data_IF_502576106995
#
_entry.id   IF_502576106995
#
_cell.length_a   1.000
_cell.length_b   1.000
_cell.length_c   1.000
_cell.angle_alpha   90.00
_cell.angle_beta   90.00
_cell.angle_gamma   90.00
#
_symmetry.space_group_name_H-M   'P 1'
#
loop_
_entity.id
_entity.type
_entity.pdbx_description
1 polymer ?
#
# COMPACT_ATOMS: atom_id res chain seq x y z
N UNK A 1 9.78 -15.21 29.28
CA UNK A 1 9.36 -14.77 27.45
C UNK A 1 7.94 -15.12 27.38
N UNK A 2 7.54 -13.31 27.54
CA UNK A 2 5.65 -13.35 26.84
C UNK A 2 5.70 -13.78 25.80
N UNK A 3 4.66 -15.25 25.44
CA UNK A 3 3.85 -15.58 24.19
C UNK A 3 2.80 -14.39 24.11
N UNK A 4 2.63 -13.25 22.96
CA UNK A 4 1.81 -12.92 23.06
C UNK A 4 0.46 -13.97 22.22
N UNK A 5 -0.63 -13.80 23.06
CA UNK A 5 -1.79 -14.49 22.57
C UNK A 5 -2.07 -13.70 21.51
N UNK A 6 -2.32 -14.70 20.32
CA UNK A 6 -3.23 -13.93 19.35
C UNK A 6 -4.60 -13.57 19.63
N UNK A 7 -4.46 -11.94 19.33
CA UNK A 7 -6.05 -11.47 19.35
C UNK A 7 -7.07 -11.61 18.79
N UNK A 8 -7.65 -12.80 19.10
CA UNK A 8 -9.04 -13.30 18.37
C UNK A 8 -10.32 -12.03 17.89
N UNK A 9 -10.02 -11.76 16.89
CA UNK A 9 -10.66 -10.94 16.10
C UNK A 9 -12.00 -11.32 16.31
N UNK A 10 -13.26 -11.22 16.76
CA UNK A 10 -14.76 -11.70 16.69
C UNK A 10 -15.05 -11.07 15.49
N UNK A 11 -14.70 -12.57 14.05
CA UNK A 11 -15.68 -11.72 12.67
C UNK A 11 -17.42 -11.67 12.80
N UNK A 12 -17.69 -10.43 13.21
CA UNK A 12 -18.35 -10.09 12.87
C UNK A 12 -19.51 -10.33 11.31
N UNK A 13 -20.54 -11.21 11.07
CA UNK A 13 -21.01 -11.22 10.36
C UNK A 13 -21.60 -10.04 9.00
N UNK A 14 -21.33 -9.96 7.44
CA UNK A 14 -21.48 -9.01 6.59
C UNK A 14 -22.72 -7.95 7.37
N UNK A 15 -23.67 -8.81 7.87
CA UNK A 15 -24.98 -8.29 8.26
C UNK A 15 -24.88 -7.62 9.25
N UNK A 16 -23.75 -7.51 10.16
CA UNK A 16 -23.24 -6.74 11.64
C UNK A 16 -22.75 -5.50 11.51
N UNK A 17 -22.33 -5.34 9.72
CA UNK A 17 -21.30 -3.86 9.86
C UNK A 17 -22.27 -3.04 8.97
N UNK A 18 -22.21 -1.74 9.65
CA UNK A 18 -23.56 -1.19 9.09
C UNK A 18 -23.18 -0.83 7.49
N UNK A 19 -24.21 -0.43 7.01
CA UNK A 19 -24.49 0.03 5.38
C UNK A 19 -23.83 0.79 4.89
N UNK A 20 -23.85 1.67 5.84
CA UNK A 20 -22.75 2.72 5.44
C UNK A 20 -21.43 2.47 5.03
N UNK A 21 -20.74 2.13 6.19
CA UNK A 21 -19.48 1.69 6.08
C UNK A 21 -19.44 0.62 4.75
N UNK A 22 -20.32 -0.47 4.40
CA UNK A 22 -20.02 -1.30 3.73
C UNK A 22 -19.87 -0.70 1.72
N UNK A 23 -21.03 0.81 1.96
CA UNK A 23 -21.04 1.24 0.70
C UNK A 23 -19.73 2.20 0.31
N UNK A 24 -19.45 2.71 2.04
CA UNK A 24 -18.36 3.62 1.57
C UNK A 24 -16.84 2.49 1.48
N UNK A 25 -16.80 1.61 1.50
CA UNK A 25 -15.42 0.69 1.65
C UNK A 25 -15.41 -0.43 -0.01
N UNK A 26 -16.87 -0.08 -0.22
CA UNK A 26 -16.99 -0.89 -1.39
C UNK A 26 -15.97 -0.29 -2.58
N UNK A 27 -15.02 -1.20 -2.96
CA UNK A 27 -14.00 -1.19 -4.42
C UNK A 27 -12.52 -0.73 -3.68
N UNK A 28 -12.92 -0.42 -2.10
CA UNK A 28 -11.53 0.32 -1.39
C UNK A 28 -10.35 -0.82 -1.81
N UNK A 29 -11.08 -2.24 -1.90
CA UNK A 29 -9.67 -3.03 -2.01
C UNK A 29 -9.31 -3.96 0.01
N UNK A 30 -9.82 -2.78 0.39
CA UNK A 30 -9.62 -3.24 1.82
C UNK A 30 -10.36 -4.68 2.26
N UNK A 31 -9.16 -5.76 3.23
CA UNK A 31 -10.18 -6.69 3.29
C UNK A 31 -11.31 -6.66 4.31
N UNK A 32 -12.76 -7.06 3.89
CA UNK A 32 -13.88 -7.33 4.13
C UNK A 32 -13.84 -7.35 6.21
N UNK A 33 -12.75 -8.34 6.36
CA UNK A 33 -12.56 -8.53 7.81
C UNK A 33 -11.94 -7.38 8.47
N UNK A 34 -11.56 -6.60 8.08
CA UNK A 34 -11.29 -5.09 8.64
C UNK A 34 -12.62 -3.87 8.63
N UNK A 35 -13.33 -4.09 7.51
CA UNK A 35 -14.50 -3.48 8.08
C UNK A 35 -15.50 -2.74 9.27
N UNK A 36 -15.18 -4.25 9.79
CA UNK A 36 -16.06 -4.28 10.59
C UNK A 36 -14.90 -3.18 12.15
N UNK A 37 -14.46 -2.80 11.91
CA UNK A 37 -13.15 -2.27 12.84
C UNK A 37 -13.23 -0.52 12.11
N UNK A 38 -13.95 -0.37 11.37
CA UNK A 38 -14.06 1.31 11.25
C UNK A 38 -15.57 1.75 11.76
N UNK A 39 -15.20 3.16 12.33
CA UNK A 39 -15.70 3.65 12.66
C UNK A 39 -16.45 4.87 11.93
N UNK A 40 -17.68 5.46 11.31
CA UNK A 40 -17.70 6.64 10.30
C UNK A 40 -17.51 7.73 11.75
N UNK A 41 -17.63 7.87 13.11
CA UNK A 41 -17.27 9.07 13.71
C UNK A 41 -15.92 9.26 13.77
N UNK A 42 -14.88 8.62 13.23
CA UNK A 42 -13.62 9.32 13.24
C UNK A 42 -13.14 8.98 11.84
N UNK A 43 -13.63 9.22 10.88
CA UNK A 43 -13.80 9.47 9.80
C UNK A 43 -12.69 10.52 9.06
N UNK A 44 -13.02 12.08 10.14
CA UNK A 44 -12.52 12.81 9.57
C UNK A 44 -11.39 13.27 10.49
N UNK A 45 -11.52 12.59 11.75
CA UNK A 45 -10.62 12.89 13.19
C UNK A 45 -9.39 13.17 13.04
N UNK A 46 -8.66 13.56 13.45
CA UNK A 46 -7.34 13.06 13.12
C UNK A 46 -6.57 12.30 14.62
N UNK A 47 -5.59 11.82 14.18
CA UNK A 47 -5.23 10.59 15.33
C UNK A 47 -3.88 10.60 16.22
N UNK A 48 -3.94 10.41 17.43
CA UNK A 48 -2.53 10.54 18.36
C UNK A 48 -1.88 9.30 18.88
N UNK A 49 -1.07 9.13 19.59
CA UNK A 49 -0.77 8.44 20.11
C UNK A 49 -1.49 7.01 21.26
N UNK A 50 -3.07 8.39 21.92
CA UNK A 50 -3.86 7.64 22.48
C UNK A 50 -5.42 6.99 21.61
N UNK A 51 -4.94 7.38 20.66
CA UNK A 51 -6.23 6.45 19.61
C UNK A 51 -6.03 4.96 19.46
N UNK A 52 -7.01 4.59 19.49
CA UNK A 52 -7.95 3.31 19.41
C UNK A 52 -7.40 2.49 18.17
N UNK A 53 -7.45 0.94 17.77
CA UNK A 53 -6.93 0.29 16.19
C UNK A 53 -8.24 0.84 16.07
N UNK A 54 -9.53 0.81 16.66
CA UNK A 54 -10.13 1.38 15.85
C UNK A 54 -10.28 2.80 15.02
N UNK A 55 -9.69 3.72 15.38
CA UNK A 55 -9.49 5.18 15.01
C UNK A 55 -8.36 5.08 13.93
N UNK A 56 -7.36 4.37 14.28
CA UNK A 56 -6.12 4.22 13.61
C UNK A 56 -6.53 3.88 12.38
N UNK A 57 -7.05 2.35 12.43
CA UNK A 57 -7.59 1.76 10.75
C UNK A 57 -8.48 2.71 10.36
N UNK A 58 -9.32 3.23 10.68
CA UNK A 58 -10.49 3.90 10.16
C UNK A 58 -9.77 5.27 9.39
N UNK A 59 -8.63 5.61 10.16
CA UNK A 59 -7.56 6.93 9.58
C UNK A 59 -7.13 6.06 8.12
N UNK A 60 -6.46 5.09 8.31
CA UNK A 60 -5.86 4.35 7.05
C UNK A 60 -7.20 3.93 5.94
N UNK A 61 -8.50 3.46 6.34
CA UNK A 61 -9.49 3.01 5.14
C UNK A 61 -9.51 4.69 4.85
N UNK A 62 -9.68 5.59 5.60
CA UNK A 62 -10.15 7.05 4.79
C UNK A 62 -9.44 7.53 3.41
N UNK A 63 -8.12 7.08 3.91
CA UNK A 63 -6.50 7.82 3.34
C UNK A 63 -6.69 6.97 2.14
N UNK A 64 -6.85 5.59 1.86
CA UNK A 64 -6.65 4.97 1.12
C UNK A 64 -7.68 4.94 -0.04
N UNK A 65 -9.48 5.24 0.11
CA UNK A 65 -9.86 6.28 -0.44
C UNK A 65 -10.09 7.45 -1.38
N UNK A 66 -9.07 8.55 -0.37
CA UNK A 66 -9.26 9.56 -1.11
C UNK A 66 -7.91 9.68 -1.94
N UNK A 67 -6.77 8.45 -1.83
CA UNK A 67 -5.69 8.82 -2.61
C UNK A 67 -6.25 7.82 -4.44
N UNK A 68 -7.26 7.19 -3.92
CA UNK A 68 -7.49 6.51 -5.49
C UNK A 68 -6.92 7.35 -6.92
N UNK A 69 -7.34 8.32 -7.03
CA UNK A 69 -6.64 8.99 -8.28
C UNK A 69 -5.29 9.25 -8.15
N UNK A 70 -4.70 8.95 -7.12
CA UNK A 70 -3.16 9.90 -6.77
C UNK A 70 -2.49 9.51 -7.08
N UNK A 71 -1.41 10.37 -7.54
CA UNK A 71 0.27 10.18 -8.35
C UNK A 71 1.20 9.18 -7.33
N UNK A 72 2.40 8.93 -7.39
CA UNK A 72 3.31 8.70 -6.58
C UNK A 72 3.29 9.52 -5.58
N UNK A 73 3.70 10.98 -6.74
CA UNK A 73 4.49 12.11 -5.55
C UNK A 73 2.86 12.75 -4.89
N UNK A 74 1.73 13.19 -5.51
CA UNK A 74 0.89 12.96 -4.75
C UNK A 74 0.66 11.81 -3.50
N UNK A 75 0.32 10.86 -3.49
CA UNK A 75 0.40 10.26 -2.91
C UNK A 75 1.22 9.81 -1.41
N UNK A 76 2.63 10.78 -1.61
CA UNK A 76 3.58 10.58 -0.82
C UNK A 76 3.53 12.03 0.02
N UNK A 77 2.99 12.92 -0.59
CA UNK A 77 3.02 14.10 0.06
C UNK A 77 1.70 13.90 0.87
N UNK A 78 0.64 13.47 0.41
CA UNK A 78 -0.95 13.56 1.25
C UNK A 78 -0.32 12.45 2.66
N UNK A 79 0.07 11.62 2.29
CA UNK A 79 0.98 10.57 3.32
C UNK A 79 1.19 11.50 4.73
N UNK A 80 2.44 12.08 4.35
CA UNK A 80 2.71 13.14 5.31
C UNK A 80 2.31 14.09 5.97
N UNK A 81 1.19 14.94 5.47
CA UNK A 81 0.29 15.31 5.76
C UNK A 81 -0.50 14.98 6.50
N UNK A 82 -1.30 13.46 5.84
CA UNK A 82 -2.42 13.30 6.38
C UNK A 82 -2.15 12.20 7.76
N UNK A 83 -0.87 11.57 7.56
CA UNK A 83 -0.25 10.41 9.18
C UNK A 83 0.57 11.76 9.76
N UNK A 84 1.11 12.47 10.12
CA UNK A 84 1.52 13.80 10.70
C UNK A 84 1.71 13.63 11.76
N UNK A 85 2.86 13.09 12.65
CA UNK A 85 2.51 12.66 13.94
C UNK A 85 2.61 11.34 14.38
N UNK A 86 2.57 10.31 13.07
CA UNK A 86 2.37 9.03 13.46
C UNK A 86 3.93 8.58 14.16
N UNK A 87 3.38 7.54 14.76
CA UNK A 87 4.91 6.89 15.18
C UNK A 87 4.39 5.42 15.08
N UNK A 88 6.23 4.84 15.03
CA UNK A 88 6.28 2.86 15.11
C UNK A 88 4.90 2.61 15.94
N UNK A 89 4.90 2.92 16.65
CA UNK A 89 4.09 2.33 18.16
C UNK A 89 2.15 2.45 17.41
N UNK A 90 2.17 3.74 16.59
CA UNK A 90 0.96 3.47 16.18
C UNK A 90 0.80 2.33 15.18
N UNK A 91 1.62 2.60 14.49
CA UNK A 91 1.76 1.82 13.05
C UNK A 91 1.85 0.23 13.66
N UNK A 92 2.05 -0.24 14.85
CA UNK A 92 2.51 -1.53 15.46
C UNK A 92 1.19 -2.47 16.13
N UNK A 93 -0.07 -0.89 16.45
CA UNK A 93 -1.23 -1.62 17.30
C UNK A 93 -2.12 -1.69 16.08
N UNK A 94 -1.88 -1.74 14.98
CA UNK A 94 -2.57 -2.02 13.77
C UNK A 94 -2.99 -3.72 14.07
N UNK A 95 -4.15 -4.45 13.35
CA UNK A 95 -4.10 -5.68 12.57
C UNK A 95 -2.72 -5.95 11.50
N UNK A 96 -2.16 -6.93 11.70
CA UNK A 96 -1.33 -7.26 10.39
C UNK A 96 -1.50 -7.18 9.28
N UNK A 97 -2.69 -7.46 9.07
CA UNK A 97 -3.62 -7.43 7.77
C UNK A 97 -3.54 -6.20 7.02
N UNK A 98 -4.01 -5.03 8.03
CA UNK A 98 -3.96 -3.77 7.79
C UNK A 98 -2.99 -3.24 7.79
N UNK A 99 -2.21 -3.01 8.37
CA UNK A 99 -0.21 -2.67 8.06
C UNK A 99 -0.04 -3.32 6.44
N UNK A 100 0.08 -4.32 5.90
CA UNK A 100 0.36 -5.37 4.67
C UNK A 100 -0.59 -4.71 3.72
N UNK A 101 -1.92 -4.64 4.02
CA UNK A 101 -2.81 -3.89 2.99
C UNK A 101 -2.35 -1.97 2.63
N UNK A 102 -2.11 -1.61 3.51
CA UNK A 102 -1.70 -0.20 3.48
C UNK A 102 -0.49 0.06 2.95
N UNK A 103 1.01 -0.77 2.95
CA UNK A 103 1.65 -0.90 2.09
C UNK A 103 1.42 -1.28 1.09
N UNK A 104 0.73 -2.46 0.96
CA UNK A 104 1.09 -3.22 -0.83
C UNK A 104 0.17 -1.57 -1.53
N UNK A 105 -1.42 -1.23 -0.85
CA UNK A 105 -2.00 0.16 -1.81
C UNK A 105 -0.62 0.94 -1.90
N UNK A 106 -0.22 1.43 -0.95
CA UNK A 106 0.89 2.46 -0.84
C UNK A 106 1.88 2.18 -2.19
N UNK A 107 2.42 0.98 -2.33
CA UNK A 107 2.94 0.01 -3.62
C UNK A 107 2.77 0.13 -4.83
N UNK A 108 1.57 0.30 -5.13
CA UNK A 108 0.66 -0.03 -6.08
C UNK A 108 0.07 1.39 -6.45
N UNK A 109 0.83 2.24 -5.36
CA UNK A 109 0.34 3.78 -6.50
C UNK A 109 2.20 4.45 -7.11
N UNK A 110 2.86 3.38 -6.84
CA UNK A 110 3.82 3.90 -7.49
C UNK A 110 5.34 3.80 -6.21
N UNK A 111 4.78 3.72 -5.35
CA UNK A 111 5.57 4.03 -3.85
C UNK A 111 6.49 3.37 -3.20
N UNK A 112 7.69 2.70 -3.60
CA UNK A 112 8.41 2.00 -2.63
C UNK A 112 9.18 2.15 -1.28
N UNK A 113 8.47 0.96 -0.56
CA UNK A 113 8.34 1.16 0.84
C UNK A 113 9.38 0.45 1.50
N UNK A 114 10.61 -0.21 0.48
CA UNK A 114 11.47 -1.97 1.17
C UNK A 114 11.22 -2.42 0.35
N UNK A 115 12.36 -3.70 1.06
CA UNK A 115 11.85 -4.56 0.92
C UNK A 115 10.53 -5.66 1.44
N UNK A 116 10.49 -6.74 1.12
CA UNK A 116 8.81 -7.41 0.94
C UNK A 116 9.04 -7.93 2.73
N UNK A 117 10.51 -8.79 2.78
CA UNK A 117 10.52 -9.43 4.30
C UNK A 117 11.58 -7.86 4.71
N UNK A 118 10.13 -6.98 5.77
CA UNK A 118 10.97 -6.12 6.55
C UNK A 118 10.05 -5.74 7.30
N UNK A 119 10.52 -4.92 8.90
CA UNK A 119 9.26 -4.12 9.53
C UNK A 119 8.34 -3.73 8.78
N UNK A 120 7.08 -3.41 8.57
CA UNK A 120 5.99 -2.58 8.13
C UNK A 120 6.13 -1.28 8.05
N UNK A 121 5.80 -1.22 9.98
CA UNK A 121 5.64 -0.34 10.61
C UNK A 121 7.25 0.83 10.04
N UNK A 122 8.06 0.48 10.12
CA UNK A 122 9.49 1.55 9.92
C UNK A 122 9.40 1.54 8.58
N UNK A 123 9.36 0.95 7.40
CA UNK A 123 8.86 1.03 6.39
C UNK A 123 8.08 2.52 5.38
N UNK A 124 6.84 2.24 6.42
CA UNK A 124 6.04 3.38 6.29
C UNK A 124 6.17 4.41 6.84
N UNK A 125 6.74 4.46 8.25
CA UNK A 125 7.84 5.71 8.33
C UNK A 125 8.56 6.10 7.54
N UNK A 126 9.32 5.59 7.21
CA UNK A 126 10.67 5.94 6.10
C UNK A 126 9.81 7.37 4.84
N UNK A 127 8.35 6.79 4.63
CA UNK A 127 7.97 7.38 3.53
C UNK A 127 8.07 9.26 4.32
N UNK A 128 7.96 9.64 5.58
CA UNK A 128 8.53 10.53 6.14
C UNK A 128 9.37 11.64 5.23
N UNK A 129 10.34 10.79 5.20
CA UNK A 129 11.65 11.00 4.69
C UNK A 129 11.92 11.58 3.52
N UNK A 130 11.26 11.24 2.51
CA UNK A 130 11.20 11.02 1.47
C UNK A 130 10.73 12.72 0.60
N UNK A 131 11.48 12.97 -0.82
CA UNK A 131 10.73 14.62 -1.18
C UNK A 131 9.80 13.84 -2.30
N UNK A 132 8.31 14.52 -2.26
CA UNK A 132 7.49 14.25 -3.11
C UNK A 132 7.71 14.65 -4.72
N UNK A 133 8.55 15.78 -4.51
CA UNK A 133 8.63 16.25 -6.24
C UNK A 133 10.31 15.85 -6.60
N UNK A 134 11.20 15.16 -5.53
CA UNK A 134 12.23 14.26 -5.99
C UNK A 134 12.47 12.93 -5.76
N UNK A 135 11.67 12.27 -5.88
CA UNK A 135 11.46 10.71 -5.62
C UNK A 135 12.49 9.98 -6.33
N UNK A 136 13.08 9.22 -5.24
CA UNK A 136 14.32 8.71 -5.92
C UNK A 136 14.20 7.28 -7.22
N UNK A 137 15.15 6.41 -7.60
CA UNK A 137 15.18 5.56 -8.49
C UNK A 137 14.91 4.47 -7.69
N UNK A 138 13.60 3.70 -7.14
CA UNK A 138 13.12 2.71 -6.76
C UNK A 138 13.97 1.49 -7.01
N UNK A 139 13.78 0.81 -6.40
CA UNK A 139 14.58 -1.20 -6.46
C UNK A 139 14.01 -1.73 -7.64
N UNK A 140 14.41 -2.25 -8.39
CA UNK A 140 13.66 -2.85 -9.91
C UNK A 140 13.25 -3.63 -9.72
N UNK A 141 14.02 -4.96 -8.72
CA UNK A 141 13.28 -5.95 -8.99
C UNK A 141 11.82 -5.89 -8.54
N UNK A 142 11.53 -5.11 -7.38
CA UNK A 142 10.09 -4.82 -6.70
C UNK A 142 9.55 -4.30 -7.64
N UNK A 143 9.45 -3.75 -8.44
CA UNK A 143 8.79 -2.81 -9.27
C UNK A 143 7.89 -4.02 -10.35
N UNK A 144 8.84 -5.03 -10.59
CA UNK A 144 8.28 -5.92 -11.20
C UNK A 144 7.24 -6.61 -10.90
N UNK A 145 7.79 -7.38 -9.45
CA UNK A 145 6.94 -7.71 -8.86
C UNK A 145 5.38 -7.26 -8.47
N UNK A 146 5.32 -5.54 -8.63
CA UNK A 146 4.30 -5.16 -8.23
C UNK A 146 3.00 -4.60 -9.21
N UNK A 147 2.23 -4.92 -9.01
CA UNK A 147 0.03 -4.47 -10.20
C UNK A 147 0.44 -3.13 -9.48
N UNK A 148 0.58 -2.21 -10.25
CA UNK A 148 0.06 -1.00 -10.06
C UNK A 148 -1.24 -0.64 -10.49
N UNK A 149 -1.70 0.21 -8.82
CA UNK A 149 -3.28 1.00 -9.56
C UNK A 149 -3.33 2.33 -10.83
N UNK A 150 -2.29 2.71 -10.68
CA UNK A 150 -1.46 3.88 -11.32
C UNK A 150 -0.65 4.29 -11.97
N UNK A 151 -1.64 3.84 -13.22
CA UNK A 151 -0.68 4.53 -14.53
C UNK A 151 -0.36 5.48 -14.56
N UNK A 152 -0.34 6.70 -13.84
CA UNK A 152 0.31 7.86 -14.16
C UNK A 152 1.63 8.17 -13.20
N UNK A 153 2.07 7.24 -12.10
CA UNK A 153 3.28 7.04 -11.73
C UNK A 153 4.66 7.47 -12.15
N UNK A 154 5.85 7.55 -12.03
CA UNK A 154 6.77 7.80 -12.83
C UNK A 154 7.45 5.85 -12.49
N UNK A 155 7.34 5.55 -11.38
CA UNK A 155 7.33 4.36 -11.03
C UNK A 155 6.53 3.38 -12.25
N UNK A 156 5.62 3.14 -12.65
CA UNK A 156 4.88 2.79 -13.72
C UNK A 156 5.60 3.19 -15.09
N UNK A 157 5.50 4.30 -15.13
CA UNK A 157 6.24 4.67 -16.66
C UNK A 157 7.33 4.41 -16.65
N UNK A 158 8.25 3.85 -16.08
CA UNK A 158 10.12 3.24 -16.11
C UNK A 158 9.66 1.76 -16.47
N UNK A 159 8.73 0.95 -15.73
CA UNK A 159 8.61 -0.47 -15.84
C UNK A 159 7.77 -0.38 -17.52
N UNK A 160 6.97 0.10 -18.13
CA UNK A 160 6.59 0.08 -19.05
C UNK A 160 7.79 -0.10 -20.12
N UNK A 161 8.47 1.53 -20.14
CA UNK A 161 9.51 1.74 -21.34
C UNK A 161 10.54 0.41 -21.33
N UNK A 162 11.03 -0.05 -20.17
CA UNK A 162 12.26 -1.10 -20.24
C UNK A 162 10.98 -2.43 -20.48
N UNK A 163 9.85 -2.74 -20.42
CA UNK A 163 9.63 -3.83 -21.23
C UNK A 163 9.30 -3.63 -22.54
N UNK A 164 8.86 -2.16 -23.13
CA UNK A 164 8.71 -2.28 -24.73
C UNK A 164 10.41 -2.31 -25.16
N UNK A 165 11.32 -1.97 -24.36
CA UNK A 165 12.86 -2.11 -24.90
C UNK A 165 13.25 -3.02 -24.61
N UNK A 166 12.96 -4.15 -23.76
CA UNK A 166 12.93 -5.67 -24.00
C UNK A 166 12.66 -6.32 -25.15
N UNK A 167 11.36 -5.94 -25.09
CA UNK A 167 10.44 -6.70 -26.71
C UNK A 167 11.29 -6.41 -27.89
N UNK A 168 11.17 -5.23 -28.08
CA UNK A 168 12.18 -4.81 -29.43
C UNK A 168 13.50 -4.64 -29.59
N UNK A 169 14.10 -5.60 -28.46
CA UNK A 169 15.82 -5.83 -28.16
C UNK A 169 15.87 -7.08 -28.83
N UNK A 170 15.00 -7.78 -28.43
CA UNK A 170 15.13 -9.03 -28.57
C UNK A 170 15.54 -10.15 -29.97
N UNK A 171 16.97 -10.04 -30.19
CA UNK A 171 16.84 -10.86 -31.41
C UNK A 171 16.86 -12.13 -31.23
N UNK A 172 15.82 -12.49 -32.62
CA UNK A 172 15.36 -13.52 -33.26
C UNK A 172 16.58 -14.40 -33.62
N UNK A 173 17.08 -14.90 -32.40
CA UNK A 173 17.89 -15.95 -32.57
C UNK A 173 17.73 -17.11 -33.96
N UNK A 174 17.79 -16.64 -34.86
CA UNK A 174 17.41 -17.97 -36.14
C UNK A 174 18.48 -18.85 -35.61
N UNK A 175 18.01 -19.87 -35.36
CA UNK A 175 18.95 -21.37 -34.77
C UNK A 175 18.98 -22.23 -36.82
N UNK A 176 20.14 -21.50 -37.18
CA UNK A 176 20.58 -21.74 -38.67
C UNK A 176 20.89 -23.22 -39.00
N UNK A 177 20.25 -24.12 -38.92
CA UNK A 177 20.07 -25.73 -39.25
C UNK A 177 21.45 -26.06 -40.28
N UNK A 178 22.64 -26.53 -39.76
CA UNK A 178 23.63 -26.76 -39.92
C UNK A 178 23.15 -28.47 -40.84
N UNK A 179 22.83 -28.40 -41.98
CA UNK A 179 22.22 -30.18 -42.55
C UNK A 179 24.07 -30.46 -42.77
N UNK A 180 24.57 -31.49 -42.35
CA UNK A 180 25.60 -32.11 -42.38
C UNK A 180 25.50 -32.90 -44.05
N UNK A 181 26.59 -33.02 -44.44
CA UNK A 181 27.48 -32.99 -45.71
C UNK A 181 26.80 -34.28 -46.39
#
# INVERSE_FOLDING_TARGET
>A
MSEGKPTQYIEKSSSEISSMVQTRMKGSGLPIQLWQLISLEYWYEPTDTNSTIEHLLTRIASATLSYLDYDDGDTIQAFQEYFKGWTIEMFDKLPSEARIYFRDFIRAKGVYTGPKRGKIPKQLLKLFELDPDNLPKWDEDLLREIEFMNIKSQAYRKKEERTYIKIVFTPVFHVFDTLPI
#
